data_IF_368196082921
#
_entry.id   IF_368196082921
#
_cell.length_a   1.000
_cell.length_b   1.000
_cell.length_c   1.000
_cell.angle_alpha   90.00
_cell.angle_beta   90.00
_cell.angle_gamma   90.00
#
_symmetry.space_group_name_H-M   'P 1'
#
loop_
_entity.id
_entity.type
_entity.pdbx_description
1 polymer ?
#
# COMPACT_ATOMS: atom_id res chain seq x y z
N UNK A 1 -5.41 -9.60 2.28
CA UNK A 1 -5.16 -10.86 2.36
C UNK A 1 -5.96 -12.15 3.73
N UNK A 2 -6.93 -11.66 4.67
CA UNK A 2 -7.17 -12.61 5.30
C UNK A 2 -8.74 -13.24 5.13
N UNK A 3 -9.23 -12.47 3.56
CA UNK A 3 -10.46 -12.90 3.24
C UNK A 3 -10.23 -14.13 2.50
N UNK A 4 -10.93 -15.17 3.28
CA UNK A 4 -11.00 -17.05 2.82
C UNK A 4 -11.85 -17.01 2.55
N UNK A 5 -12.77 -17.20 1.30
CA UNK A 5 -13.58 -18.22 0.94
C UNK A 5 -12.97 -19.15 -0.58
N UNK A 6 -12.19 -19.77 -0.22
CA UNK A 6 -11.94 -20.53 -0.85
C UNK A 6 -12.53 -22.15 -0.97
N UNK A 7 -13.44 -22.12 0.03
CA UNK A 7 -14.43 -23.46 0.13
C UNK A 7 -15.40 -23.13 -0.87
N UNK A 8 -15.67 -21.78 -1.44
CA UNK A 8 -16.70 -21.71 -2.21
C UNK A 8 -16.04 -21.65 -4.01
N UNK A 9 -14.80 -22.00 -4.22
CA UNK A 9 -14.18 -22.16 -5.28
C UNK A 9 -13.39 -21.07 -5.95
N UNK A 10 -13.44 -20.04 -4.87
CA UNK A 10 -13.03 -18.65 -4.99
C UNK A 10 -11.17 -18.54 -4.90
N UNK A 11 -10.61 -17.59 -5.40
CA UNK A 11 -9.27 -17.73 -4.62
C UNK A 11 -9.25 -16.75 -3.71
N UNK A 12 -7.79 -16.86 -2.90
CA UNK A 12 -7.90 -16.36 -1.77
C UNK A 12 -7.76 -14.90 -1.94
N UNK A 13 -8.29 -14.14 -1.25
CA UNK A 13 -8.41 -12.72 -0.94
C UNK A 13 -9.43 -11.93 -1.96
N UNK A 14 -10.03 -12.99 -2.40
CA UNK A 14 -11.28 -12.56 -3.62
C UNK A 14 -12.50 -12.29 -2.72
N UNK A 15 -12.78 -10.40 -2.86
CA UNK A 15 -13.90 -9.52 -2.78
C UNK A 15 -14.85 -10.14 -3.41
N UNK A 16 -16.16 -11.18 -2.32
CA UNK A 16 -17.53 -11.02 -3.44
C UNK A 16 -18.04 -9.63 -4.42
N UNK A 17 -18.00 -9.86 -5.40
CA UNK A 17 -18.62 -9.03 -6.69
C UNK A 17 -17.54 -8.10 -7.27
N UNK A 18 -16.16 -8.57 -6.50
CA UNK A 18 -14.96 -7.38 -6.94
C UNK A 18 -13.81 -9.16 -7.68
N UNK A 19 -12.61 -8.34 -6.96
CA UNK A 19 -11.72 -8.59 -7.63
C UNK A 19 -10.63 -8.94 -6.00
N UNK A 20 -9.39 -9.90 -6.77
CA UNK A 20 -8.17 -9.80 -5.82
C UNK A 20 -7.47 -8.82 -5.87
N UNK A 21 -7.26 -8.24 -6.96
CA UNK A 21 -6.22 -7.13 -7.00
C UNK A 21 -7.08 -6.20 -7.44
N UNK A 22 -6.20 -4.39 -6.90
CA UNK A 22 -7.30 -3.71 -7.53
C UNK A 22 -6.23 -2.51 -7.89
N UNK A 23 -6.46 -1.95 -9.35
CA UNK A 23 -4.95 -1.76 -9.64
C UNK A 23 -5.28 0.11 -9.25
N UNK A 24 -4.17 0.66 -8.50
CA UNK A 24 -3.98 2.25 -8.68
C UNK A 24 -4.28 3.12 -9.78
N UNK A 25 -4.22 4.06 -10.52
CA UNK A 25 -4.57 5.12 -11.04
C UNK A 25 -3.10 5.07 -11.68
N UNK A 26 -2.71 4.37 -12.85
CA UNK A 26 -1.51 4.97 -13.70
C UNK A 26 -0.78 6.26 -14.05
N UNK A 27 -2.28 7.47 -14.14
CA UNK A 27 -1.41 8.32 -13.85
C UNK A 27 -1.11 9.16 -13.09
N UNK A 28 -1.98 8.77 -11.51
CA UNK A 28 -1.64 9.66 -10.13
C UNK A 28 -0.32 8.93 -9.94
N UNK A 29 0.08 7.62 -10.65
CA UNK A 29 1.82 6.67 -10.28
C UNK A 29 2.88 7.53 -11.20
N UNK A 30 2.27 7.73 -12.44
CA UNK A 30 3.58 8.64 -13.24
C UNK A 30 3.86 9.93 -12.27
N UNK A 31 2.96 10.76 -12.32
CA UNK A 31 3.27 12.13 -11.23
C UNK A 31 3.81 11.63 -9.88
N UNK A 32 3.41 10.59 -9.14
CA UNK A 32 4.17 10.23 -7.51
C UNK A 32 5.31 10.46 -8.14
N UNK A 33 6.15 9.53 -9.21
CA UNK A 33 7.17 8.77 -9.76
C UNK A 33 8.06 10.53 -10.12
N UNK A 34 7.26 10.82 -11.09
CA UNK A 34 8.06 12.29 -11.42
C UNK A 34 8.14 13.50 -9.76
N UNK A 35 7.48 13.46 -9.20
CA UNK A 35 7.72 14.06 -7.96
C UNK A 35 8.51 13.18 -6.96
N UNK A 36 8.64 12.33 -7.31
CA UNK A 36 9.72 11.45 -6.18
C UNK A 36 11.02 11.55 -6.61
N UNK A 37 11.04 11.53 -8.22
CA UNK A 37 12.50 11.98 -8.76
C UNK A 37 12.83 13.36 -8.42
N UNK A 38 12.02 14.23 -8.46
CA UNK A 38 12.38 15.78 -8.37
C UNK A 38 13.12 16.12 -6.81
N UNK A 39 12.01 15.38 -5.73
CA UNK A 39 12.20 15.40 -4.38
C UNK A 39 13.51 14.88 -3.57
N UNK A 40 13.80 13.81 -4.74
CA UNK A 40 15.42 13.09 -4.43
C UNK A 40 14.74 11.81 -3.17
N UNK A 41 13.48 11.34 -3.70
CA UNK A 41 12.74 10.21 -2.77
C UNK A 41 13.23 8.94 -3.22
N UNK A 42 13.36 8.03 -2.15
CA UNK A 42 13.18 6.26 -2.70
C UNK A 42 12.01 6.13 -2.89
N UNK A 43 11.54 5.82 -3.87
CA UNK A 43 9.81 5.05 -3.66
C UNK A 43 9.65 3.83 -4.29
N UNK A 44 8.55 3.22 -4.34
CA UNK A 44 9.19 1.78 -4.84
C UNK A 44 7.54 1.69 -5.29
N UNK A 45 7.36 1.21 -6.25
CA UNK A 45 5.85 0.92 -6.68
C UNK A 45 6.08 -0.50 -6.79
N UNK A 46 4.80 -1.24 -6.11
CA UNK A 46 4.57 -2.43 -5.32
C UNK A 46 3.17 -3.01 -5.19
N UNK A 47 2.98 -4.20 -4.75
CA UNK A 47 1.78 -4.70 -4.24
C UNK A 47 1.43 -3.85 -2.71
N UNK A 48 0.44 -4.30 -2.29
CA UNK A 48 0.19 -3.60 -0.73
C UNK A 48 -1.11 -4.54 -0.47
N UNK A 49 -0.75 -5.45 0.35
CA UNK A 49 -1.93 -6.49 0.85
C UNK A 49 -2.29 -5.91 2.16
N UNK A 50 -3.51 -5.61 2.57
CA UNK A 50 -4.07 -5.16 3.43
C UNK A 50 -5.07 -6.62 4.01
N UNK A 51 -5.01 -6.60 5.22
CA UNK A 51 -6.13 -7.38 6.10
C UNK A 51 -6.41 -6.42 7.53
N UNK A 52 -7.45 -7.81 8.22
CA UNK A 52 -7.79 -7.03 9.17
C UNK A 52 -6.53 -7.70 10.46
N UNK A 53 -5.88 -7.91 10.65
CA UNK A 53 -4.40 -8.43 11.46
C UNK A 53 -3.54 -7.77 11.11
N UNK A 54 -2.60 -7.77 12.54
CA UNK A 54 -1.76 -7.28 12.50
C UNK A 54 -0.73 -8.41 12.56
N UNK A 55 -0.20 -8.71 11.06
CA UNK A 55 1.29 -9.65 10.78
C UNK A 55 2.23 -9.59 11.20
N UNK A 56 2.61 -10.25 12.08
CA UNK A 56 3.52 -10.70 13.18
C UNK A 56 4.85 -11.67 13.38
N UNK A 57 4.32 -13.20 12.67
CA UNK A 57 4.96 -14.06 12.60
C UNK A 57 5.25 -14.13 10.91
N UNK A 58 5.99 -15.13 11.13
CA UNK A 58 7.25 -14.80 9.70
C UNK A 58 6.57 -15.95 8.84
N UNK A 59 5.51 -16.78 9.09
CA UNK A 59 5.14 -17.99 8.37
C UNK A 59 3.73 -16.87 7.84
N UNK A 60 3.36 -16.28 8.41
CA UNK A 60 2.26 -15.54 8.47
C UNK A 60 2.44 -14.57 7.13
N UNK A 61 3.65 -13.97 7.14
CA UNK A 61 4.40 -12.91 6.04
C UNK A 61 4.68 -13.60 5.30
N UNK A 62 5.34 -14.90 4.91
CA UNK A 62 5.48 -15.87 3.98
C UNK A 62 4.82 -15.87 2.83
N UNK A 63 3.28 -16.40 3.45
CA UNK A 63 2.18 -17.03 3.04
C UNK A 63 1.79 -15.91 2.30
N UNK A 64 1.69 -14.72 2.87
CA UNK A 64 1.12 -13.62 2.12
C UNK A 64 1.86 -13.31 0.61
N UNK A 65 3.02 -12.67 1.38
CA UNK A 65 4.28 -12.38 0.10
C UNK A 65 4.10 -13.52 -1.33
N UNK A 66 3.99 -14.78 -0.87
CA UNK A 66 3.68 -16.09 -2.25
C UNK A 66 2.71 -16.22 -2.66
N UNK A 67 1.73 -15.81 -1.81
CA UNK A 67 -0.09 -15.83 -2.36
C UNK A 67 -0.60 -14.49 -2.98
N UNK A 68 0.02 -13.54 -2.63
CA UNK A 68 -0.01 -12.23 -3.45
C UNK A 68 1.16 -11.57 -3.69
N UNK A 69 1.84 -11.93 -3.79
CA UNK A 69 3.42 -11.28 -4.19
C UNK A 69 3.45 -9.89 -4.21
N UNK A 70 3.39 -9.98 -2.43
CA UNK A 70 2.94 -8.71 -1.79
C UNK A 70 4.40 -8.00 -1.36
N UNK A 71 5.11 -6.72 -1.75
CA UNK A 71 5.85 -6.11 -1.16
C UNK A 71 5.68 -5.34 0.39
N UNK A 72 4.34 -4.93 0.85
CA UNK A 72 4.08 -4.32 2.02
C UNK A 72 2.53 -4.78 2.64
N UNK A 73 2.45 -5.14 3.65
CA UNK A 73 1.71 -5.46 4.46
C UNK A 73 1.15 -4.13 4.82
N UNK A 74 -0.35 -4.25 5.25
CA UNK A 74 -1.21 -2.67 6.44
C UNK A 74 -2.98 -3.60 6.43
N UNK A 75 -3.17 -2.27 7.31
CA UNK A 75 -4.61 -2.55 7.53
C UNK A 75 -6.12 -1.87 6.73
N UNK A 76 -5.71 -0.79 6.26
CA UNK A 76 -6.15 0.22 5.59
C UNK A 76 -6.63 0.30 3.84
N UNK A 77 -5.54 0.28 3.45
CA UNK A 77 -5.36 0.10 1.37
C UNK A 77 -6.76 -0.20 1.08
N UNK A 78 -6.78 -1.26 0.71
CA UNK A 78 -7.99 -2.44 -0.02
C UNK A 78 -9.32 -1.75 0.13
N UNK A 79 -9.53 -1.01 1.39
CA UNK A 79 -11.12 -0.64 1.66
C UNK A 79 -11.53 0.68 0.80
N UNK A 80 -10.26 1.37 0.47
CA UNK A 80 -10.11 2.72 0.37
C UNK A 80 -9.91 2.30 -1.47
N UNK A 81 -9.14 1.18 -1.84
CA UNK A 81 -8.87 1.13 -3.32
C UNK A 81 -10.85 0.50 -3.70
N UNK A 82 -11.03 -0.70 -2.85
CA UNK A 82 -12.04 -0.92 -3.49
C UNK A 82 -13.33 -0.15 -3.41
N UNK A 83 -13.12 0.76 -2.63
CA UNK A 83 -14.52 1.85 -2.81
C UNK A 83 -14.35 2.72 -4.16
N UNK A 84 -13.16 3.04 -4.34
CA UNK A 84 -12.26 4.03 -5.46
C UNK A 84 -12.75 3.33 -6.86
N UNK A 85 -12.52 1.91 -6.57
CA UNK A 85 -12.89 1.32 -7.76
C UNK A 85 -14.54 1.07 -8.15
N UNK A 86 -14.93 0.81 -7.60
CA UNK A 86 -16.97 0.70 -7.20
C UNK A 86 -17.11 2.15 -7.82
N UNK A 87 -16.71 2.96 -7.55
CA UNK A 87 -17.35 4.28 -7.58
C UNK A 87 -16.64 5.08 -8.91
N UNK A 88 -15.50 4.20 -9.59
CA UNK A 88 -14.64 4.63 -10.18
C UNK A 88 -13.95 6.29 -10.29
N UNK A 89 -13.60 6.01 -9.29
CA UNK A 89 -12.64 7.56 -8.74
C UNK A 89 -11.03 7.02 -8.62
N UNK A 90 -9.91 7.89 -10.03
CA UNK A 90 -8.78 7.29 -9.85
C UNK A 90 -8.53 7.33 -8.47
N UNK A 91 -7.18 6.70 -7.78
CA UNK A 91 -6.63 6.23 -6.88
C UNK A 91 -5.12 5.99 -6.59
N UNK A 92 -4.44 6.62 -5.89
CA UNK A 92 -3.33 5.43 -5.42
C UNK A 92 -3.03 5.41 -4.04
N UNK A 93 -1.88 4.64 -3.48
CA UNK A 93 -2.19 4.44 -1.87
C UNK A 93 -0.55 4.54 -1.85
N UNK A 94 -0.28 5.23 -0.67
CA UNK A 94 0.80 5.70 -0.47
C UNK A 94 1.42 5.17 0.92
N UNK A 95 2.19 4.91 1.12
CA UNK A 95 2.72 3.99 2.78
C UNK A 95 4.17 4.30 3.03
N UNK A 96 4.49 4.90 4.13
CA UNK A 96 6.02 4.41 4.16
C UNK A 96 6.45 3.14 5.46
N UNK A 97 6.74 2.36 5.15
CA UNK A 97 7.56 1.50 5.94
C UNK A 97 8.46 1.36 7.38
N UNK A 98 7.76 1.17 8.15
CA UNK A 98 8.05 1.56 9.05
C UNK A 98 8.87 0.10 10.09
N UNK A 99 8.99 -1.27 9.51
CA UNK A 99 9.82 -1.48 10.01
C UNK A 99 10.02 -2.68 9.01
N UNK A 100 11.18 -3.38 8.69
CA UNK A 100 11.75 -4.27 7.96
C UNK A 100 11.09 -6.09 8.55
N UNK A 101 10.86 -6.64 8.19
CA UNK A 101 10.06 -8.17 8.66
C UNK A 101 11.13 -9.26 9.13
N UNK A 102 12.46 -8.50 9.41
CA UNK A 102 13.15 -8.91 10.13
C UNK A 102 13.53 -9.04 11.18
N UNK A 103 12.78 -8.40 12.06
CA UNK A 103 12.61 -8.38 13.64
C UNK A 103 13.97 -7.71 14.61
N UNK A 104 14.90 -6.67 13.42
CA UNK A 104 16.11 -6.66 13.95
C UNK A 104 15.97 -5.04 14.71
N UNK A 105 16.18 -4.69 15.44
CA UNK A 105 16.44 -3.21 15.89
C UNK A 105 15.57 -2.80 17.25
N UNK A 106 16.17 -1.96 17.68
CA UNK A 106 15.70 -1.01 18.60
C UNK A 106 14.72 0.20 17.86
N UNK A 107 13.96 -0.03 17.08
CA UNK A 107 13.51 0.61 16.24
C UNK A 107 12.72 1.70 17.36
N UNK A 108 13.38 3.00 17.23
CA UNK A 108 12.47 4.43 17.85
C UNK A 108 11.24 4.47 16.70
N UNK A 109 9.44 3.79 17.26
CA UNK A 109 8.80 3.98 16.63
C UNK A 109 8.20 5.41 16.75
N UNK A 110 8.92 6.37 17.48
CA UNK A 110 8.50 8.10 17.89
C UNK A 110 9.14 8.88 16.28
N UNK A 111 10.48 8.50 16.53
CA UNK A 111 11.32 9.09 15.56
C UNK A 111 10.74 8.69 14.09
N UNK A 112 10.50 7.34 14.07
CA UNK A 112 10.18 7.15 12.90
C UNK A 112 8.86 8.03 11.86
N UNK A 113 7.67 7.81 13.41
CA UNK A 113 6.82 8.67 13.08
C UNK A 113 6.70 9.76 12.82
N UNK A 114 7.46 10.80 13.39
CA UNK A 114 7.42 12.31 13.14
C UNK A 114 8.21 12.22 12.24
N UNK A 115 8.82 11.56 11.55
CA UNK A 115 9.99 11.48 10.13
C UNK A 115 9.38 11.42 9.28
N UNK A 116 8.43 10.03 9.05
CA UNK A 116 8.07 9.77 7.38
C UNK A 116 6.42 10.08 7.53
N UNK A 117 6.03 11.20 8.85
CA UNK A 117 4.67 11.60 8.94
C UNK A 117 5.15 12.92 7.87
N UNK A 118 6.12 13.71 8.06
CA UNK A 118 6.91 14.49 7.28
C UNK A 118 7.17 14.90 6.29
N UNK A 119 7.96 13.68 5.80
CA UNK A 119 8.19 13.45 4.34
C UNK A 119 6.93 12.92 3.53
N UNK A 120 6.34 12.03 3.56
CA UNK A 120 5.08 11.92 3.53
C UNK A 120 4.02 12.83 2.98
N UNK A 121 3.71 13.65 3.75
CA UNK A 121 3.09 15.51 4.20
C UNK A 121 3.33 15.65 2.52
N UNK A 122 5.06 16.21 2.96
CA UNK A 122 5.56 16.88 1.86
C UNK A 122 5.29 16.55 0.18
N UNK A 123 5.45 15.02 0.50
CA UNK A 123 5.17 14.22 -0.78
C UNK A 123 4.28 14.69 -1.21
N UNK A 124 2.90 14.22 -0.64
CA UNK A 124 1.83 14.27 -1.15
C UNK A 124 1.14 15.68 -1.72
N UNK A 125 1.77 16.79 -0.63
CA UNK A 125 1.22 18.15 -0.99
C UNK A 125 2.13 18.95 -2.65
N UNK A 126 3.47 18.04 -2.69
CA UNK A 126 4.26 18.11 -4.22
C UNK A 126 3.30 17.81 -5.31
N UNK A 127 2.96 16.56 -5.25
CA UNK A 127 1.67 15.76 -5.74
C UNK A 127 0.82 16.43 -6.41
N UNK A 128 -0.22 17.01 -5.61
CA UNK A 128 -1.31 17.58 -5.61
C UNK A 128 -0.94 19.33 -6.13
N UNK A 129 0.25 19.30 -5.82
CA UNK A 129 0.65 20.87 -6.93
C UNK A 129 1.08 20.41 -8.24
N UNK A 130 1.51 19.35 -8.48
CA UNK A 130 1.52 19.16 -10.20
C UNK A 130 0.67 18.47 -10.32
N UNK A 131 -0.62 18.14 -9.87
CA UNK A 131 -2.17 17.88 -10.34
C UNK A 131 -2.45 19.02 -10.67
N UNK A 132 -2.62 19.66 -9.56
CA UNK A 132 -3.32 21.73 -10.11
C UNK A 132 -2.30 21.61 -11.72
N UNK A 133 -1.19 21.92 -11.55
CA UNK A 133 -0.56 22.80 -12.84
C UNK A 133 -1.03 21.73 -14.20
N UNK A 134 -2.03 20.53 -14.58
CA UNK A 134 -2.43 20.16 -15.24
C UNK A 134 -3.82 20.95 -15.99
#
# INVERSE_FOLDING_TARGET
>A
HDLDITAFGHPHGYVPGGKVFVDSSKELLEIAKKVAVTENLKVIEGVIATGDQFVHSNERKEFIEKTFNADALEMEGASVAVVCDSLNVPFFILRAISDSANGEANFDFDEFLNSSAKISSNYLVEIVDELIKK
#
